data_IF_403970209647
#
_entry.id   IF_403970209647
#
_cell.length_a   1.000
_cell.length_b   1.000
_cell.length_c   1.000
_cell.angle_alpha   90.00
_cell.angle_beta   90.00
_cell.angle_gamma   90.00
#
_symmetry.space_group_name_H-M   'P 1'
#
loop_
_entity.id
_entity.type
_entity.pdbx_description
1 polymer ?
#
# COMPACT_ATOMS: atom_id res chain seq x y z
N UNK A 1 -0.30 -4.76 2.50
CA UNK A 1 -0.51 -5.02 1.17
C UNK A 1 -0.31 -3.52 0.09
N UNK A 2 1.39 -3.51 0.23
CA UNK A 2 2.21 -2.35 0.12
C UNK A 2 2.11 -2.00 -1.53
N UNK A 3 2.44 -3.39 -2.26
CA UNK A 3 2.35 -3.04 -3.76
C UNK A 3 1.13 -2.82 -4.28
N UNK A 4 -0.25 -3.25 -3.40
CA UNK A 4 -1.16 -2.72 -4.00
C UNK A 4 -1.58 -1.18 -3.95
N UNK A 5 -1.03 -0.75 -2.63
CA UNK A 5 -1.23 0.70 -2.54
C UNK A 5 -0.13 1.47 -3.40
N UNK A 6 1.08 1.23 -3.80
CA UNK A 6 2.30 1.50 -4.19
C UNK A 6 1.43 1.81 -5.82
N UNK A 7 1.25 0.27 -6.08
CA UNK A 7 1.28 0.76 -8.20
C UNK A 7 -0.40 1.43 -8.13
N UNK A 8 -1.55 1.63 -7.14
CA UNK A 8 -2.69 2.01 -7.61
C UNK A 8 -2.58 3.60 -7.23
N UNK A 9 -1.73 4.03 -6.25
CA UNK A 9 -1.32 5.14 -6.31
C UNK A 9 -0.23 6.40 -7.37
N UNK A 10 0.09 5.76 -7.82
CA UNK A 10 1.21 5.85 -8.72
C UNK A 10 0.04 6.01 -9.83
N UNK A 11 -0.68 4.81 -9.99
CA UNK A 11 -1.57 4.82 -11.69
C UNK A 11 -2.52 6.06 -11.50
N UNK A 12 -3.10 6.33 -9.98
CA UNK A 12 -3.75 7.35 -9.82
C UNK A 12 -3.64 8.71 -10.01
N UNK A 13 -2.26 9.64 -9.41
CA UNK A 13 -1.76 10.43 -9.68
C UNK A 13 -1.18 10.64 -11.20
N UNK A 14 -0.97 9.95 -12.35
CA UNK A 14 -0.94 9.70 -13.49
C UNK A 14 -2.37 9.74 -13.96
N UNK A 15 -3.38 9.56 -13.73
CA UNK A 15 -4.96 9.72 -14.18
C UNK A 15 -5.69 10.92 -13.41
N UNK A 16 -4.51 11.86 -12.71
CA UNK A 16 -4.73 13.16 -12.33
C UNK A 16 -5.95 13.07 -11.32
N UNK A 17 -5.99 11.98 -11.01
CA UNK A 17 -6.92 11.47 -9.29
C UNK A 17 -6.14 11.92 -8.17
N UNK A 18 -7.40 12.53 -7.22
CA UNK A 18 -6.83 12.97 -6.20
C UNK A 18 -6.98 11.81 -4.76
N UNK A 19 -7.71 10.79 -5.26
CA UNK A 19 -8.18 9.26 -4.70
C UNK A 19 -7.84 8.15 -5.14
N UNK A 20 -7.58 7.04 -4.44
CA UNK A 20 -7.08 5.78 -4.96
C UNK A 20 -8.11 5.41 -6.11
N UNK A 21 -7.67 5.18 -7.30
CA UNK A 21 -8.09 4.61 -8.32
C UNK A 21 -7.40 2.69 -8.75
N UNK A 22 -8.03 2.21 -9.48
CA UNK A 22 -7.44 1.01 -9.75
C UNK A 22 -7.30 1.62 -11.44
N UNK A 23 -6.49 0.56 -12.31
CA UNK A 23 -6.01 0.62 -13.95
C UNK A 23 -7.63 0.56 -14.92
N UNK A 24 -8.64 0.30 -14.32
CA UNK A 24 -9.92 0.03 -15.18
C UNK A 24 -10.61 1.50 -14.40
N UNK A 25 -10.00 2.16 -13.78
CA UNK A 25 -10.77 3.25 -13.32
C UNK A 25 -12.12 3.20 -11.99
N UNK A 26 -12.00 2.08 -11.75
CA UNK A 26 -12.86 1.65 -10.23
C UNK A 26 -11.75 2.31 -9.24
N UNK A 27 -12.83 3.25 -8.29
CA UNK A 27 -12.19 3.75 -6.92
C UNK A 27 -12.77 2.54 -6.11
N UNK A 28 -11.87 1.77 -5.41
CA UNK A 28 -12.95 0.68 -4.94
C UNK A 28 -13.52 0.60 -3.67
N UNK A 29 -13.93 2.02 -3.17
CA UNK A 29 -14.65 2.47 -2.05
C UNK A 29 -15.26 4.10 -2.54
N UNK A 30 -15.12 4.24 -4.04
CA UNK A 30 -16.04 5.28 -4.26
C UNK A 30 -17.42 4.03 -3.66
N UNK A 31 -18.05 4.70 -2.76
CA UNK A 31 -19.38 3.77 -2.70
C UNK A 31 -20.36 4.47 -3.51
N UNK A 32 -20.51 3.31 -4.41
CA UNK A 32 -21.61 3.51 -5.34
C UNK A 32 -23.31 3.62 -4.91
N UNK A 33 -23.95 4.39 -5.07
CA UNK A 33 -25.19 5.03 -4.31
C UNK A 33 -25.74 4.00 -3.80
N UNK A 34 -25.67 2.23 -4.17
CA UNK A 34 -26.24 1.20 -4.08
C UNK A 34 -25.22 0.51 -3.16
N UNK A 35 -23.71 0.82 -2.68
CA UNK A 35 -22.76 -0.12 -2.18
C UNK A 35 -23.08 -0.80 -0.66
N UNK A 36 -23.28 -1.90 -0.56
CA UNK A 36 -23.61 -3.05 0.58
C UNK A 36 -22.80 -2.10 1.73
N UNK A 37 -21.65 -1.09 1.71
CA UNK A 37 -21.28 -0.89 2.76
C UNK A 37 -21.22 0.51 3.15
N UNK A 38 -22.04 1.52 2.41
CA UNK A 38 -22.63 2.92 2.57
C UNK A 38 -23.22 3.49 3.62
N UNK A 39 -23.87 2.52 4.37
CA UNK A 39 -24.14 2.92 5.95
C UNK A 39 -23.60 2.91 6.95
N UNK A 40 -22.68 2.18 6.54
CA UNK A 40 -21.15 1.43 7.54
C UNK A 40 -20.55 2.63 7.75
N UNK A 41 -20.54 3.66 9.03
CA UNK A 41 -19.80 4.99 9.11
C UNK A 41 -18.21 4.41 9.39
N UNK A 42 -17.97 3.37 10.14
CA UNK A 42 -17.05 2.46 10.51
C UNK A 42 -15.85 2.31 9.00
N UNK A 43 -16.44 1.62 8.38
CA UNK A 43 -16.38 1.23 6.57
C UNK A 43 -15.65 2.43 5.85
N UNK A 44 -16.78 3.43 6.01
CA UNK A 44 -16.30 5.21 5.02
C UNK A 44 -15.30 5.72 6.02
N UNK A 45 -15.29 6.18 6.47
CA UNK A 45 -14.37 6.17 7.46
C UNK A 45 -13.02 5.76 7.19
N UNK A 46 -12.64 4.57 7.74
CA UNK A 46 -11.46 4.00 7.06
C UNK A 46 -10.75 4.17 5.32
N UNK A 47 -11.99 3.73 4.99
CA UNK A 47 -11.76 3.63 3.21
C UNK A 47 -11.40 5.31 3.20
N UNK A 48 -12.27 6.41 3.44
CA UNK A 48 -11.83 7.80 2.60
C UNK A 48 -10.37 8.14 3.40
N UNK A 49 -10.06 7.69 4.86
CA UNK A 49 -8.79 8.21 5.23
C UNK A 49 -7.85 7.51 4.37
N UNK A 50 -8.01 6.20 4.12
CA UNK A 50 -6.74 5.42 3.40
C UNK A 50 -6.79 5.96 1.83
N UNK A 51 -7.72 5.79 1.20
CA UNK A 51 -7.91 6.02 0.56
C UNK A 51 -6.87 7.73 -0.26
N UNK A 52 -7.15 8.20 0.36
CA UNK A 52 -6.62 9.85 0.38
C UNK A 52 -5.58 9.80 0.56
N UNK A 53 -5.07 9.24 2.00
CA UNK A 53 -3.56 9.28 2.25
C UNK A 53 -2.92 8.40 1.51
N UNK A 54 -3.03 7.61 0.46
CA UNK A 54 -2.15 6.36 -0.10
C UNK A 54 -2.19 7.33 -1.25
N UNK A 55 -2.70 8.91 -1.71
CA UNK A 55 -2.23 9.47 -2.90
C UNK A 55 -1.46 10.51 -2.73
N UNK A 56 -1.96 11.27 -1.98
CA UNK A 56 -1.26 12.35 -1.06
C UNK A 56 0.00 12.41 -1.40
N UNK A 57 0.84 11.62 -0.83
CA UNK A 57 2.20 11.63 -0.84
C UNK A 57 2.71 11.37 -2.35
N UNK A 58 2.15 10.81 -3.10
CA UNK A 58 2.84 10.83 -4.85
C UNK A 58 2.13 12.27 -5.01
N UNK A 59 1.32 12.97 -4.98
CA UNK A 59 0.97 14.19 -5.29
C UNK A 59 2.26 14.77 -5.32
N UNK A 60 2.41 14.91 -4.13
CA UNK A 60 3.29 15.78 -3.39
C UNK A 60 5.09 15.35 -3.78
N UNK A 61 5.25 14.12 -3.74
CA UNK A 61 6.65 13.86 -4.20
C UNK A 61 6.79 13.63 -5.57
N UNK A 62 5.95 13.57 -6.88
CA UNK A 62 6.08 13.48 -7.88
C UNK A 62 6.95 12.69 -8.54
N UNK A 63 7.03 11.71 -8.08
CA UNK A 63 7.51 10.03 -8.15
C UNK A 63 7.96 10.18 -10.02
N UNK A 64 9.51 9.69 -10.63
CA UNK A 64 9.59 9.27 -11.80
C UNK A 64 9.52 8.15 -11.94
N UNK A 65 9.78 7.56 -13.35
CA UNK A 65 9.46 6.44 -13.36
C UNK A 65 10.76 5.15 -12.65
N UNK A 66 11.58 5.57 -12.79
CA UNK A 66 13.13 4.83 -12.07
C UNK A 66 12.79 4.82 -10.38
N UNK A 67 12.36 5.96 -10.38
CA UNK A 67 12.17 5.64 -8.62
C UNK A 67 11.16 4.72 -8.09
N UNK A 68 9.89 4.96 -9.17
CA UNK A 68 8.88 4.33 -9.32
C UNK A 68 9.13 2.56 -8.63
N UNK A 69 10.09 1.99 -9.83
CA UNK A 69 10.31 1.00 -10.09
C UNK A 69 10.87 0.01 -9.26
N UNK A 70 12.14 1.20 -8.79
CA UNK A 70 12.71 1.04 -7.56
C UNK A 70 12.56 0.76 -6.05
N UNK A 71 11.52 2.20 -5.98
CA UNK A 71 10.48 1.53 -4.59
C UNK A 71 9.98 0.15 -4.74
N UNK A 72 9.11 0.13 -5.74
CA UNK A 72 8.79 -1.17 -6.12
C UNK A 72 9.33 -2.56 -6.12
N UNK A 73 10.44 -2.82 -5.92
CA UNK A 73 11.25 -3.67 -6.04
C UNK A 73 11.86 -3.82 -4.30
N UNK A 74 12.18 -2.38 -3.95
CA UNK A 74 12.17 -2.70 -2.28
C UNK A 74 10.84 -3.26 -1.47
N UNK A 75 10.08 -2.64 -2.00
CA UNK A 75 9.05 -3.56 -1.22
C UNK A 75 8.64 -4.95 -1.34
N UNK A 76 9.07 -5.46 -2.59
CA UNK A 76 8.79 -6.99 -3.30
C UNK A 76 9.57 -7.47 -2.57
N UNK A 77 11.23 -7.43 -2.19
CA UNK A 77 12.02 -7.90 -1.40
C UNK A 77 11.91 -7.60 -0.01
N UNK A 78 11.32 -7.07 0.63
CA UNK A 78 10.94 -6.82 2.06
C UNK A 78 9.25 -7.20 2.23
N UNK A 79 8.77 -8.17 1.59
CA UNK A 79 7.62 -9.03 1.91
C UNK A 79 8.19 -10.66 1.94
N UNK A 80 8.44 -10.62 3.24
CA UNK A 80 8.42 -11.76 3.52
C UNK A 80 7.06 -12.37 4.01
N UNK A 81 6.97 -13.45 3.07
CA UNK A 81 5.71 -14.27 3.14
C UNK A 81 6.23 -15.86 3.81
N UNK A 82 4.99 -15.96 4.93
CA UNK A 82 4.76 -16.83 6.27
C UNK A 82 5.41 -18.00 5.41
N UNK A 83 6.85 -18.94 5.61
CA UNK A 83 6.99 -20.46 4.86
C UNK A 83 8.11 -19.79 4.13
N UNK A 84 8.84 -19.26 4.16
CA UNK A 84 10.00 -18.79 3.65
C UNK A 84 11.30 -19.46 4.52
N UNK A 85 11.95 -20.50 3.87
CA UNK A 85 13.40 -20.51 4.56
C UNK A 85 14.28 -19.59 5.06
N UNK A 86 15.02 -19.82 6.17
CA UNK A 86 16.40 -18.80 6.59
C UNK A 86 16.99 -18.06 5.27
N UNK A 87 18.03 -19.10 4.19
CA UNK A 87 18.23 -18.63 3.24
C UNK A 87 17.72 -18.05 2.05
N UNK A 88 16.11 -18.22 2.18
CA UNK A 88 15.48 -17.68 1.19
C UNK A 88 15.49 -16.21 1.74
N UNK A 89 14.55 -15.77 2.64
CA UNK A 89 14.40 -14.56 3.94
C UNK A 89 15.84 -14.01 3.75
N UNK A 90 17.12 -14.29 3.75
CA UNK A 90 18.46 -13.72 3.32
C UNK A 90 18.98 -13.29 1.95
N UNK A 91 18.34 -13.83 1.20
CA UNK A 91 18.06 -13.46 -0.28
C UNK A 91 17.43 -12.24 -0.62
N UNK A 92 16.40 -12.38 -0.22
CA UNK A 92 15.29 -10.93 0.04
C UNK A 92 16.16 -9.88 0.52
N UNK A 93 16.34 -10.30 1.61
CA UNK A 93 17.05 -9.05 2.43
C UNK A 93 18.08 -8.15 1.68
N UNK A 94 18.85 -9.17 0.97
CA UNK A 94 20.28 -8.67 0.29
C UNK A 94 20.12 -8.03 -1.03
N UNK A 95 18.77 -8.71 -1.59
CA UNK A 95 18.11 -7.71 -3.28
C UNK A 95 17.71 -6.25 -2.29
N UNK A 96 16.98 -6.28 -1.53
CA UNK A 96 16.40 -5.20 -0.61
C UNK A 96 17.24 -4.10 -0.58
N UNK A 97 18.70 -4.74 0.17
CA UNK A 97 19.02 -3.31 0.16
C UNK A 97 19.70 -3.03 -1.25
N UNK A 98 20.14 -3.86 -2.23
CA UNK A 98 20.94 -3.94 -3.15
C UNK A 98 19.81 -2.48 -4.12
N UNK A 99 18.74 -2.81 -4.02
CA UNK A 99 17.86 -1.62 -4.54
C UNK A 99 17.35 -0.48 -3.88
N UNK A 100 18.42 -0.44 -2.85
CA UNK A 100 17.59 0.49 -1.74
C UNK A 100 19.62 1.28 -1.86
N UNK A 101 20.37 0.80 -2.31
CA UNK A 101 21.96 1.64 -2.72
C UNK A 101 21.80 1.60 -4.37
N UNK A 102 20.88 1.31 -5.02
CA UNK A 102 20.59 1.61 -6.46
C UNK A 102 20.30 2.98 -6.28
N UNK A 103 18.73 3.30 -5.76
CA UNK A 103 17.74 4.11 -5.26
C UNK A 103 18.71 5.36 -4.60
N UNK A 104 19.45 5.36 -4.04
CA UNK A 104 20.50 6.40 -3.34
C UNK A 104 21.27 6.71 -4.78
N UNK A 105 21.71 5.68 -5.24
CA UNK A 105 22.65 6.17 -6.49
C UNK A 105 22.05 7.00 -7.73
N UNK A 106 20.87 6.54 -8.09
CA UNK A 106 19.60 7.53 -8.80
C UNK A 106 19.50 8.70 -8.18
N UNK A 107 19.53 8.86 -6.97
CA UNK A 107 18.51 9.96 -6.85
C UNK A 107 19.84 10.71 -6.85
N UNK A 108 21.23 10.86 -6.25
CA UNK A 108 22.52 11.60 -6.31
C UNK A 108 22.67 12.00 -7.39
N UNK A 109 22.98 10.87 -8.38
CA UNK A 109 23.28 11.14 -10.11
C UNK A 109 22.22 12.17 -10.49
N UNK A 110 21.00 12.11 -10.38
CA UNK A 110 20.04 12.99 -10.64
C UNK A 110 19.86 14.49 -9.82
N UNK A 111 19.73 14.62 -8.59
CA UNK A 111 19.96 15.52 -7.96
C UNK A 111 21.03 16.02 -7.45
N UNK A 112 22.06 15.53 -7.70
CA UNK A 112 23.41 15.88 -6.88
C UNK A 112 22.81 15.42 -5.40
N UNK A 113 24.57 15.37 -4.94
CA UNK A 113 25.24 14.51 -3.55
C UNK A 113 24.19 15.06 -2.27
N UNK A 114 24.04 16.23 -2.16
CA UNK A 114 22.99 16.48 -1.05
C UNK A 114 21.66 16.81 -0.93
N UNK A 115 21.19 17.01 -2.60
CA UNK A 115 19.59 17.40 -2.09
C UNK A 115 19.02 16.00 -3.07
N UNK A 116 19.99 14.72 -3.79
CA UNK A 116 19.27 13.49 -3.67
C UNK A 116 19.68 12.88 -2.06
N UNK A 117 20.41 13.09 -1.23
CA UNK A 117 20.11 12.10 0.03
C UNK A 117 18.75 13.03 0.95
N UNK A 118 18.79 14.24 0.30
CA UNK A 118 17.24 14.15 0.92
C UNK A 118 16.24 13.53 0.07
N UNK A 119 16.31 13.57 -1.03
CA UNK A 119 15.30 12.54 -1.94
C UNK A 119 15.32 11.34 -1.24
N UNK A 120 16.33 10.43 -1.04
CA UNK A 120 16.24 9.65 -0.55
C UNK A 120 15.56 9.50 0.64
N UNK A 121 15.84 10.17 1.46
CA UNK A 121 15.20 10.08 2.95
C UNK A 121 13.45 10.13 2.90
N UNK A 122 12.97 11.11 1.53
CA UNK A 122 11.41 11.12 1.50
C UNK A 122 11.00 9.89 1.28
N UNK A 123 11.90 9.15 -0.19
CA UNK A 123 11.41 8.00 -0.73
C UNK A 123 11.32 7.20 0.13
N UNK A 124 12.20 6.92 1.24
CA UNK A 124 12.07 5.82 2.47
C UNK A 124 11.22 6.01 3.55
N UNK A 125 10.93 7.27 3.91
CA UNK A 125 9.67 7.69 4.59
C UNK A 125 8.21 7.37 3.31
N UNK A 126 8.34 7.48 2.65
CA UNK A 126 6.98 6.68 1.70
C UNK A 126 7.01 5.33 1.78
N UNK A 127 8.51 4.86 1.39
CA UNK A 127 8.20 3.03 1.27
C UNK A 127 7.65 2.34 3.05
N UNK A 128 8.03 3.67 4.15
CA UNK A 128 7.32 2.95 5.33
C UNK A 128 5.59 3.45 5.49
N UNK A 129 5.72 4.96 4.93
CA UNK A 129 4.12 5.03 4.74
C UNK A 129 3.14 4.42 3.93
N UNK A 130 3.81 3.46 3.31
CA UNK A 130 3.30 2.64 2.28
C UNK A 130 3.11 0.74 2.84
N UNK A 131 4.06 0.62 4.17
CA UNK A 131 4.02 -0.24 4.59
C UNK A 131 2.61 -0.14 5.35
N UNK A 132 2.38 0.81 6.52
CA UNK A 132 1.16 1.46 7.26
C UNK A 132 0.26 1.14 6.43
N UNK A 133 0.00 1.98 5.56
CA UNK A 133 -1.08 2.12 4.68
C UNK A 133 -1.73 0.66 4.35
N UNK A 134 -1.12 0.00 3.26
CA UNK A 134 -1.14 -1.64 3.47
C UNK A 134 -1.81 -2.09 4.54
N UNK A 135 -1.17 -2.25 5.87
CA UNK A 135 -1.96 -2.70 6.86
C UNK A 135 -3.44 -2.07 7.12
N UNK A 136 -3.47 -1.17 7.49
CA UNK A 136 -4.54 -0.14 7.26
C UNK A 136 -5.42 -0.68 6.15
N UNK A 137 -5.11 -1.21 4.94
CA UNK A 137 -6.31 -1.72 3.85
C UNK A 137 -6.47 -2.77 4.41
N UNK A 138 -5.42 -3.73 4.91
CA UNK A 138 -5.70 -5.36 5.35
C UNK A 138 -7.01 -5.19 6.54
N UNK A 139 -6.24 -4.55 7.67
CA UNK A 139 -7.42 -4.28 8.72
C UNK A 139 -9.13 -3.99 7.99
N UNK A 140 -9.06 -2.92 6.99
CA UNK A 140 -10.47 -2.79 6.53
C UNK A 140 -11.11 -3.77 5.79
N UNK A 141 -10.35 -4.56 5.38
CA UNK A 141 -10.69 -6.18 4.29
C UNK A 141 -10.81 -6.98 5.66
N UNK A 142 -10.27 -7.22 6.63
CA UNK A 142 -10.74 -8.43 8.08
C UNK A 142 -11.79 -8.16 8.45
N UNK A 143 -11.94 -6.43 8.75
CA UNK A 143 -13.62 -6.04 9.69
C UNK A 143 -14.67 -6.34 8.45
N UNK A 144 -14.65 -5.72 7.25
CA UNK A 144 -15.63 -6.19 6.25
C UNK A 144 -15.71 -7.66 6.16
N UNK A 145 -14.56 -8.53 6.17
CA UNK A 145 -15.08 -10.13 5.90
C UNK A 145 -15.47 -10.71 7.57
N UNK A 146 -14.96 -10.40 8.47
CA UNK A 146 -15.33 -10.76 9.94
C UNK A 146 -16.60 -10.59 11.01
N UNK A 147 -17.00 -9.34 10.25
CA UNK A 147 -17.82 -8.24 11.10
C UNK A 147 -19.24 -8.16 10.30
N UNK A 148 -19.24 -7.66 9.02
CA UNK A 148 -19.83 -7.41 8.05
C UNK A 148 -19.99 -8.23 7.25
N UNK A 149 -19.80 -8.75 6.47
CA UNK A 149 -19.82 -9.64 5.17
C UNK A 149 -19.68 -10.96 5.64
N UNK A 150 -20.75 -11.68 5.93
CA UNK A 150 -20.76 -13.15 6.20
C UNK A 150 -21.01 -13.91 5.18
N UNK A 151 -21.00 -13.51 4.36
CA UNK A 151 -20.71 -14.03 2.58
C UNK A 151 -19.43 -13.89 1.89
N UNK A 152 -18.94 -13.15 2.54
CA UNK A 152 -17.27 -12.48 1.74
C UNK A 152 -16.35 -13.40 1.20
N UNK A 153 -16.38 -14.63 1.71
CA UNK A 153 -15.68 -15.09 1.06
C UNK A 153 -16.53 -16.08 -0.18
N UNK A 154 -17.71 -16.18 -0.12
CA UNK A 154 -18.47 -16.37 -1.46
C UNK A 154 -18.59 -15.31 -2.77
N UNK A 155 -18.11 -14.10 -2.42
CA UNK A 155 -18.11 -12.97 -3.51
C UNK A 155 -16.60 -12.45 -3.69
N UNK A 156 -15.72 -12.55 -2.53
CA UNK A 156 -14.69 -12.63 -3.10
C UNK A 156 -13.73 -13.45 -3.68
N UNK A 157 -12.77 -13.13 -4.17
CA UNK A 157 -11.89 -13.96 -4.91
C UNK A 157 -11.12 -14.97 -4.07
N UNK A 158 -11.06 -16.33 -4.23
CA UNK A 158 -10.60 -16.90 -2.80
C UNK A 158 -9.31 -16.79 -2.28
N UNK A 159 -8.61 -16.47 -2.97
CA UNK A 159 -6.82 -16.22 -2.48
C UNK A 159 -6.48 -14.63 -1.68
N UNK A 160 -7.33 -13.95 -2.07
CA UNK A 160 -7.53 -12.45 -1.61
C UNK A 160 -8.23 -12.72 -0.22
N UNK A 161 -9.65 -13.69 -0.40
CA UNK A 161 -10.24 -13.88 0.64
C UNK A 161 -9.50 -14.89 1.99
N UNK A 162 -8.83 -15.20 1.67
CA UNK A 162 -7.72 -16.29 2.96
C UNK A 162 -6.59 -15.03 3.06
N UNK A 163 -6.51 -13.84 1.94
CA UNK A 163 -5.40 -12.95 2.79
C UNK A 163 -5.59 -12.15 3.54
N UNK A 164 -7.39 -11.98 3.59
CA UNK A 164 -7.78 -10.89 4.25
C UNK A 164 -9.03 -11.13 5.39
N UNK A 165 -8.98 -12.56 5.32
CA UNK A 165 -9.66 -13.46 6.98
C UNK A 165 -8.65 -13.67 7.66
N UNK A 166 -7.53 -14.19 7.62
CA UNK A 166 -6.21 -14.67 8.30
C UNK A 166 -5.82 -13.56 9.06
N UNK A 167 -6.09 -13.33 10.42
CA UNK A 167 -5.75 -12.35 11.97
C UNK A 167 -6.31 -11.92 12.61
N UNK A 168 -6.14 -11.76 13.88
CA UNK A 168 -7.23 -11.05 14.95
C UNK A 168 -7.21 -9.87 15.09
N UNK A 169 -8.51 -9.47 14.57
CA UNK A 169 -8.46 -7.69 14.43
C UNK A 169 -8.20 -7.59 16.05
N UNK A 170 -7.29 -7.09 16.37
CA UNK A 170 -6.97 -5.89 17.77
C UNK A 170 -7.89 -4.97 17.93
N UNK A 171 -8.82 -5.01 18.49
CA UNK A 171 -10.05 -3.49 18.87
C UNK A 171 -9.55 -2.32 19.14
N UNK A 172 -8.34 -2.11 19.55
CA UNK A 172 -7.11 -0.62 19.90
C UNK A 172 -6.48 -0.56 19.14
N UNK A 173 -6.46 -1.03 17.53
CA UNK A 173 -6.06 -0.31 16.56
C UNK A 173 -6.84 -0.03 15.58
N UNK A 174 -8.36 -0.49 15.68
CA UNK A 174 -9.65 0.75 14.64
C UNK A 174 -9.89 1.84 15.37
N UNK A 175 -9.40 2.22 16.56
CA UNK A 175 -9.92 3.47 17.04
C UNK A 175 -8.28 3.42 17.76
N UNK A 176 -7.12 4.48 17.68
CA UNK A 176 -6.22 5.37 18.07
C UNK A 176 -7.20 6.73 19.09
N UNK A 177 -7.67 6.55 20.62
CA UNK A 177 -8.24 7.78 21.21
C UNK A 177 -7.11 9.04 20.37
#
# INVERSE_FOLDING_TARGET
>A
MPLYVLCNSFYSVQQKCDVLCTPDGLIPIKMAPNSLYKQDSVVTRMSEQMMRNAVQPFVRLKLINEEFVLIRAIIYSHMVSPGLSDPAQKLLRSEAEKYAALLMSVVQTKYGHAAGALRYMELMGLIEGLFNTGAKYRQLLTYISNVLDPNFDKVFPPVLAKISTKGPVESHQLFPY
#
